data_IF_541936063177
#
_entry.id   IF_541936063177
#
_cell.length_a   1.000
_cell.length_b   1.000
_cell.length_c   1.000
_cell.angle_alpha   90.00
_cell.angle_beta   90.00
_cell.angle_gamma   90.00
#
_symmetry.space_group_name_H-M   'P 1'
#
loop_
_entity.id
_entity.type
_entity.pdbx_description
1 polymer ?
#
# COMPACT_ATOMS: atom_id res chain seq x y z
N UNK A 1 -27.58 -81.34 -0.02
CA UNK A 1 -26.40 -81.30 0.68
C UNK A 1 -25.19 -79.95 0.40
N UNK A 2 -25.43 -79.38 1.05
CA UNK A 2 -25.13 -77.81 1.38
C UNK A 2 -23.67 -77.34 0.43
N UNK A 3 -23.48 -76.40 0.27
CA UNK A 3 -22.22 -75.83 0.03
C UNK A 3 -22.80 -74.42 0.19
N UNK A 4 -21.96 -73.96 1.45
CA UNK A 4 -22.39 -72.09 1.30
C UNK A 4 -20.81 -71.78 1.02
N UNK A 5 -21.44 -70.53 -0.34
CA UNK A 5 -20.31 -69.47 -0.84
C UNK A 5 -20.19 -68.34 0.19
N UNK A 6 -19.10 -68.09 0.69
CA UNK A 6 -18.71 -66.72 1.19
C UNK A 6 -18.62 -65.67 0.62
N UNK A 7 -18.97 -64.47 0.24
CA UNK A 7 -18.92 -63.89 -0.15
C UNK A 7 -18.03 -62.77 0.01
N UNK A 8 -16.48 -62.59 -0.23
CA UNK A 8 -15.77 -61.72 0.06
C UNK A 8 -16.01 -59.96 -0.74
N UNK A 9 -16.71 -59.47 0.28
CA UNK A 9 -16.95 -57.74 -0.27
C UNK A 9 -15.38 -57.23 0.10
N UNK A 10 -14.35 -56.73 -0.52
CA UNK A 10 -13.02 -55.74 -0.07
C UNK A 10 -13.37 -54.48 -1.11
N UNK A 11 -14.20 -53.77 0.54
CA UNK A 11 -13.78 -52.43 0.56
C UNK A 11 -12.99 -51.49 -0.16
N UNK A 12 -12.98 -51.11 -1.33
CA UNK A 12 -11.71 -50.01 -1.02
C UNK A 12 -11.71 -48.69 -1.19
N UNK A 13 -11.68 -48.39 -0.04
CA UNK A 13 -11.46 -47.25 0.44
C UNK A 13 -10.62 -46.28 -0.25
N UNK A 14 -10.82 -45.23 -0.69
CA UNK A 14 -10.41 -44.24 -2.12
C UNK A 14 -10.36 -43.26 -0.95
N UNK A 15 -9.02 -42.80 0.30
CA UNK A 15 -8.34 -41.78 0.58
C UNK A 15 -8.41 -41.13 -0.04
N UNK A 16 -9.56 -39.74 -0.64
CA UNK A 16 -9.03 -38.59 -0.68
C UNK A 16 -8.08 -37.55 0.07
N UNK A 17 -7.19 -37.88 -0.27
CA UNK A 17 -5.91 -36.79 -0.31
C UNK A 17 -6.04 -35.09 -0.48
N UNK A 18 -7.68 -34.35 0.48
CA UNK A 18 -7.62 -33.34 0.12
C UNK A 18 -6.33 -32.39 0.28
N UNK A 19 -5.19 -32.17 -0.50
CA UNK A 19 -4.36 -31.53 -0.31
C UNK A 19 -4.70 -29.86 0.19
N UNK A 20 -4.63 -29.50 1.49
CA UNK A 20 -4.80 -28.12 1.62
C UNK A 20 -3.66 -27.24 1.17
N UNK A 21 -4.28 -26.37 0.25
CA UNK A 21 -2.99 -25.88 -0.06
C UNK A 21 -3.22 -24.21 0.86
N UNK A 22 -1.55 -24.71 1.70
CA UNK A 22 -1.72 -23.81 3.28
C UNK A 22 -1.50 -22.20 2.15
N UNK A 23 -2.58 -21.59 2.11
CA UNK A 23 -2.10 -19.74 1.55
C UNK A 23 -0.94 -19.43 3.16
N UNK A 24 0.85 -19.02 1.98
CA UNK A 24 1.12 -18.26 2.99
C UNK A 24 0.96 -16.97 2.91
N UNK A 25 0.87 -16.63 4.43
CA UNK A 25 0.00 -15.55 5.00
C UNK A 25 0.53 -14.06 4.27
N UNK A 26 2.15 -13.99 3.54
CA UNK A 26 2.20 -12.96 2.59
C UNK A 26 1.76 -12.53 1.13
N UNK A 27 1.01 -14.06 0.82
CA UNK A 27 0.59 -13.65 -0.46
C UNK A 27 -0.94 -13.35 -0.38
N UNK A 28 -1.46 -12.47 -1.13
CA UNK A 28 -2.64 -12.14 -1.49
C UNK A 28 -3.53 -12.93 -2.56
N UNK A 29 -4.44 -13.30 -2.04
CA UNK A 29 -5.61 -13.84 -2.84
C UNK A 29 -6.18 -13.48 -4.29
N UNK A 30 -6.23 -13.52 -5.57
CA UNK A 30 -6.58 -12.75 -6.38
C UNK A 30 -8.30 -12.06 -5.87
N UNK A 31 -8.74 -12.95 -5.09
CA UNK A 31 -10.14 -11.82 -4.55
C UNK A 31 -9.79 -11.14 -3.75
N UNK A 32 -9.24 -11.06 -2.51
CA UNK A 32 -8.27 -9.59 -1.81
C UNK A 32 -8.13 -8.64 -2.99
N UNK A 33 -7.37 -8.80 -3.50
CA UNK A 33 -6.52 -8.17 -5.01
C UNK A 33 -7.66 -7.19 -4.96
N UNK A 34 -8.57 -7.81 -5.95
CA UNK A 34 -9.95 -6.93 -6.59
C UNK A 34 -10.86 -6.64 -5.74
N UNK A 35 -10.97 -7.11 -4.44
CA UNK A 35 -11.73 -6.10 -3.42
C UNK A 35 -10.89 -5.02 -2.95
N UNK A 36 -9.92 -5.01 -2.89
CA UNK A 36 -9.04 -3.39 -2.60
C UNK A 36 -8.75 -2.74 -3.46
N UNK A 37 -8.85 -3.20 -4.54
CA UNK A 37 -8.85 -2.34 -5.66
C UNK A 37 -9.94 -1.43 -6.03
N UNK A 38 -11.26 -2.30 -6.11
CA UNK A 38 -12.68 -1.92 -5.45
C UNK A 38 -12.28 -0.78 -4.35
N UNK A 39 -12.07 -1.18 -3.38
CA UNK A 39 -12.25 -0.10 -2.54
C UNK A 39 -10.62 1.02 -2.30
N UNK A 40 -10.09 0.92 -3.17
CA UNK A 40 -9.26 2.30 -3.09
C UNK A 40 -9.73 3.18 -4.17
N UNK A 41 -10.31 2.56 -5.22
CA UNK A 41 -11.51 3.11 -6.17
C UNK A 41 -12.80 4.19 -5.28
N UNK A 42 -13.68 3.25 -4.13
CA UNK A 42 -14.32 3.89 -3.57
C UNK A 42 -14.06 4.91 -2.44
N UNK A 43 -12.63 4.55 -1.97
CA UNK A 43 -12.01 5.52 -1.34
C UNK A 43 -11.64 7.01 -2.33
N UNK A 44 -11.21 6.88 -3.38
CA UNK A 44 -10.84 7.83 -3.50
C UNK A 44 -11.75 8.69 -4.00
N UNK A 45 -12.87 8.18 -4.65
CA UNK A 45 -14.30 9.09 -5.08
C UNK A 45 -14.76 9.78 -4.34
N UNK A 46 -14.99 9.03 -3.01
CA UNK A 46 -15.72 9.45 -1.65
C UNK A 46 -14.71 10.58 -1.18
N UNK A 47 -13.13 10.69 -1.17
CA UNK A 47 -12.51 11.92 -1.07
C UNK A 47 -12.74 13.00 -2.32
N UNK A 48 -12.87 12.59 -3.30
CA UNK A 48 -12.75 13.79 -4.35
C UNK A 48 -14.67 14.32 -4.17
N UNK A 49 -15.44 13.83 -3.48
CA UNK A 49 -16.85 14.29 -3.07
C UNK A 49 -16.98 15.15 -2.21
N UNK A 50 -16.03 14.76 -1.08
CA UNK A 50 -15.97 15.51 -0.40
C UNK A 50 -15.31 17.16 0.20
N UNK A 51 -16.05 18.27 -0.10
CA UNK A 51 -15.08 19.62 -0.27
C UNK A 51 -14.31 19.71 0.78
N UNK A 52 -14.03 19.02 2.25
CA UNK A 52 -13.62 19.14 3.29
C UNK A 52 -11.73 18.88 2.98
N UNK A 53 -12.13 17.88 2.52
CA UNK A 53 -10.78 17.09 1.80
C UNK A 53 -9.67 17.71 0.51
N UNK A 54 -8.60 17.32 0.49
CA UNK A 54 -7.46 17.81 -0.49
C UNK A 54 -7.46 16.78 -1.61
N UNK A 55 -8.43 16.08 -1.69
CA UNK A 55 -7.82 14.58 -2.85
C UNK A 55 -7.28 14.97 -3.61
N UNK A 56 -7.06 15.97 -4.45
CA UNK A 56 -5.90 16.00 -5.09
C UNK A 56 -4.24 15.68 -4.94
N UNK A 57 -4.51 15.94 -3.66
CA UNK A 57 -2.75 15.52 -3.11
C UNK A 57 -3.00 14.53 -1.97
N UNK A 58 -3.44 13.80 -2.09
CA UNK A 58 -3.62 12.46 -1.90
C UNK A 58 -3.60 10.87 -2.36
N UNK A 59 -2.50 10.47 -1.79
CA UNK A 59 -2.70 8.95 -2.64
C UNK A 59 -3.10 8.08 -1.68
N UNK A 60 -4.35 7.10 -2.26
CA UNK A 60 -4.63 6.22 -1.75
C UNK A 60 -4.06 4.92 -2.01
N UNK A 61 -3.54 4.03 -1.04
CA UNK A 61 -3.27 2.49 -1.38
C UNK A 61 -4.42 1.28 -0.21
N UNK A 62 -4.60 0.59 -0.90
CA UNK A 62 -5.29 -0.56 0.03
C UNK A 62 -5.01 -1.99 0.20
N UNK A 63 -4.86 -3.00 0.92
CA UNK A 63 -4.59 -3.78 0.99
C UNK A 63 -4.84 -4.46 1.83
N UNK A 64 -5.70 -5.36 2.29
CA UNK A 64 -6.71 -6.29 2.96
C UNK A 64 -7.85 -5.78 3.90
N UNK A 65 -8.25 -4.24 2.86
CA UNK A 65 -8.93 -3.40 3.64
C UNK A 65 -8.30 -2.44 4.34
N UNK A 66 -6.85 -2.51 4.69
CA UNK A 66 -6.61 -1.68 5.67
C UNK A 66 -6.35 -0.44 4.25
N UNK A 67 -6.29 0.96 4.25
CA UNK A 67 -5.93 1.82 3.72
C UNK A 67 -5.14 2.87 3.91
N UNK A 68 -3.98 2.79 3.08
CA UNK A 68 -2.93 4.03 3.75
C UNK A 68 -3.21 5.26 2.55
N UNK A 69 -3.31 6.18 3.57
CA UNK A 69 -3.78 7.92 3.14
C UNK A 69 -2.03 8.74 3.12
N UNK A 70 -1.56 8.67 2.15
CA UNK A 70 -0.49 9.42 2.05
C UNK A 70 -0.35 10.98 1.22
N UNK A 71 0.51 11.94 1.53
CA UNK A 71 1.18 13.02 0.58
C UNK A 71 0.71 14.15 1.37
N UNK A 72 0.52 15.61 1.18
CA UNK A 72 0.69 16.34 1.69
C UNK A 72 -0.44 17.50 1.64
N UNK A 73 -1.20 18.02 2.69
CA UNK A 73 -2.76 18.57 2.48
C UNK A 73 -2.09 20.08 3.17
N UNK A 74 -3.06 21.08 2.78
CA UNK A 74 -2.77 21.94 3.26
C UNK A 74 -3.35 22.53 5.47
N UNK A 75 -4.46 21.86 5.51
CA UNK A 75 -5.21 21.88 6.61
C UNK A 75 -5.09 20.72 7.60
N UNK A 76 -5.29 20.64 8.96
CA UNK A 76 -5.43 19.67 9.86
C UNK A 76 -6.81 19.25 9.78
N UNK A 77 -7.65 20.65 9.49
CA UNK A 77 -8.94 19.83 9.27
C UNK A 77 -8.98 18.84 7.97
N UNK A 78 -8.75 19.40 7.12
CA UNK A 78 -8.53 18.24 5.65
C UNK A 78 -7.55 17.03 5.55
N UNK A 79 -6.90 16.97 6.81
CA UNK A 79 -5.97 15.55 7.24
C UNK A 79 -7.09 15.01 7.83
N UNK A 80 -7.83 15.20 8.80
CA UNK A 80 -8.78 14.97 9.70
C UNK A 80 -10.32 14.03 9.25
N UNK A 81 -10.39 15.23 8.06
CA UNK A 81 -11.75 14.94 7.20
C UNK A 81 -11.84 14.04 5.95
N UNK A 82 -9.90 13.61 5.33
CA UNK A 82 -9.62 12.52 4.89
C UNK A 82 -9.92 11.11 5.68
N UNK A 83 -9.05 11.03 6.67
CA UNK A 83 -9.51 9.55 7.49
C UNK A 83 -10.99 9.45 7.78
N UNK A 84 -11.53 10.59 8.19
CA UNK A 84 -13.17 10.44 8.35
C UNK A 84 -13.32 9.44 7.43
N UNK A 85 -13.70 10.36 5.65
CA UNK A 85 -13.81 10.02 4.87
C UNK A 85 -14.10 8.47 4.45
N UNK A 86 -12.63 8.34 4.49
CA UNK A 86 -11.76 6.74 4.03
C UNK A 86 -12.46 5.63 4.78
N UNK A 87 -12.73 6.26 6.19
CA UNK A 87 -13.22 5.27 7.14
C UNK A 87 -14.72 4.89 7.31
N UNK A 88 -15.36 5.96 6.58
CA UNK A 88 -16.86 5.30 6.01
C UNK A 88 -16.79 4.63 4.82
N UNK A 89 -15.87 4.50 4.05
CA UNK A 89 -16.24 3.23 3.16
C UNK A 89 -16.36 2.18 3.18
N UNK A 90 -17.39 1.22 2.61
CA UNK A 90 -17.92 -0.07 3.14
C UNK A 90 -16.26 -0.52 2.42
N UNK A 91 -15.83 -1.93 3.08
CA UNK A 91 -14.62 -2.50 2.67
C UNK A 91 -13.59 -2.25 3.58
N UNK A 92 -13.43 -0.76 3.82
CA UNK A 92 -12.25 0.10 4.97
C UNK A 92 -12.61 -1.32 6.20
N UNK A 93 -11.56 -1.34 6.34
CA UNK A 93 -11.42 -2.03 8.06
C UNK A 93 -10.09 -0.91 8.88
N UNK A 94 -9.64 -0.59 8.20
CA UNK A 94 -9.12 0.25 9.30
C UNK A 94 -8.35 1.45 7.75
N UNK A 95 -7.78 2.79 8.71
CA UNK A 95 -7.10 4.11 7.84
C UNK A 95 -5.84 4.36 8.77
N UNK A 96 -4.94 4.55 7.72
CA UNK A 96 -3.44 4.89 8.23
C UNK A 96 -3.34 5.91 7.63
N UNK A 97 -3.36 7.36 8.55
CA UNK A 97 -3.22 8.48 7.82
C UNK A 97 -2.17 9.17 8.02
N UNK A 98 -1.21 8.80 7.41
CA UNK A 98 0.43 9.53 7.00
C UNK A 98 0.48 10.52 6.38
N UNK A 99 -1.01 11.63 6.04
CA UNK A 99 -1.20 12.79 5.75
C UNK A 99 -0.18 14.09 6.08
N UNK A 100 0.84 14.40 5.59
CA UNK A 100 1.62 15.53 6.56
C UNK A 100 0.90 17.11 6.03
N UNK A 101 0.96 17.96 6.43
CA UNK A 101 0.69 19.52 7.08
C UNK A 101 1.92 19.74 5.61
N UNK A 102 1.28 20.90 4.76
CA UNK A 102 2.23 21.63 3.97
C UNK A 102 3.31 22.41 4.87
N UNK A 103 4.45 22.40 4.82
CA UNK A 103 5.23 23.41 5.45
C UNK A 103 4.98 25.10 4.58
N UNK A 104 5.54 25.99 4.97
CA UNK A 104 6.23 27.23 4.54
C UNK A 104 7.04 27.22 3.00
N UNK A 105 5.75 27.37 1.90
CA UNK A 105 6.79 27.23 0.61
C UNK A 105 7.87 28.05 0.50
N UNK A 106 9.15 27.41 0.30
CA UNK A 106 10.74 28.19 0.28
C UNK A 106 10.79 29.32 -0.61
N UNK A 107 10.90 30.26 0.78
CA UNK A 107 11.65 31.60 0.30
C UNK A 107 13.35 31.73 0.14
N UNK A 108 13.80 32.11 -1.49
CA UNK A 108 14.90 32.08 -1.26
C UNK A 108 16.39 31.30 -1.58
N UNK A 109 16.94 30.79 -2.60
CA UNK A 109 17.54 29.96 -3.09
C UNK A 109 17.58 29.24 -4.27
N UNK A 110 19.07 28.60 -4.62
CA UNK A 110 18.62 27.31 -5.61
C UNK A 110 17.27 26.63 -5.48
N UNK A 111 16.15 26.43 -5.46
CA UNK A 111 15.33 25.61 -5.60
C UNK A 111 14.64 24.62 -6.63
N UNK A 112 15.44 23.21 -6.17
CA UNK A 112 14.94 22.57 -7.16
C UNK A 112 13.50 21.80 -6.85
N UNK A 113 13.01 21.82 -7.94
CA UNK A 113 11.47 21.67 -8.81
C UNK A 113 11.17 20.43 -7.53
N UNK A 114 9.77 20.51 -6.55
CA UNK A 114 9.70 19.14 -5.96
C UNK A 114 9.27 17.99 -6.84
N UNK A 115 8.49 18.38 -8.10
CA UNK A 115 8.41 17.33 -9.16
C UNK A 115 9.32 16.46 -9.63
N UNK A 116 10.98 17.13 -9.95
CA UNK A 116 12.32 16.98 -10.37
C UNK A 116 13.09 15.68 -9.11
N UNK A 117 12.65 16.43 -8.02
CA UNK A 117 13.14 15.67 -6.92
C UNK A 117 12.43 14.54 -7.18
N UNK A 118 10.82 14.22 -6.84
CA UNK A 118 9.90 13.21 -7.25
C UNK A 118 10.06 11.91 -8.07
N UNK A 119 10.89 12.93 -9.50
CA UNK A 119 10.92 11.64 -10.45
C UNK A 119 12.27 11.41 -10.12
N UNK A 120 13.48 12.29 -9.77
CA UNK A 120 14.48 11.29 -9.67
C UNK A 120 14.56 10.02 -8.37
N UNK A 121 13.89 10.55 -7.58
CA UNK A 121 13.65 9.14 -6.47
C UNK A 121 12.91 8.30 -7.19
N UNK A 122 11.83 8.34 -7.99
CA UNK A 122 11.29 7.39 -8.36
C UNK A 122 11.91 6.64 -9.26
N UNK A 123 12.83 6.83 -10.28
CA UNK A 123 13.90 6.66 -10.90
C UNK A 123 15.05 5.98 -10.56
N UNK A 124 15.59 6.51 -9.22
CA UNK A 124 16.15 6.28 -8.24
C UNK A 124 16.08 4.59 -7.47
N UNK A 125 14.68 4.55 -7.49
CA UNK A 125 14.02 3.32 -6.36
C UNK A 125 13.50 1.93 -7.58
N UNK A 126 13.31 2.83 -8.87
CA UNK A 126 12.82 1.62 -10.04
C UNK A 126 14.34 1.08 -10.93
N UNK A 127 15.60 1.58 -10.18
CA UNK A 127 16.87 1.23 -10.66
C UNK A 127 17.48 0.21 -9.79
N UNK A 128 16.75 0.12 -8.43
CA UNK A 128 17.57 -0.86 -7.46
C UNK A 128 17.31 -2.05 -7.93
N UNK A 129 17.23 -3.17 -7.30
CA UNK A 129 17.31 -4.52 -6.88
C UNK A 129 16.47 -4.76 -6.46
N UNK A 130 16.39 -4.36 -5.11
CA UNK A 130 15.51 -4.72 -3.69
C UNK A 130 14.25 -3.81 -3.93
N UNK A 131 14.10 -2.90 -4.76
CA UNK A 131 12.66 -1.80 -4.67
C UNK A 131 11.90 -1.53 -6.43
N UNK A 132 12.53 -1.98 -7.21
CA UNK A 132 12.36 -2.11 -8.43
C UNK A 132 10.87 -2.88 -8.75
N UNK A 133 10.40 -3.68 -8.05
CA UNK A 133 9.16 -4.71 -8.04
C UNK A 133 8.38 -4.24 -7.46
N UNK A 134 8.26 -2.90 -6.38
CA UNK A 134 7.10 -2.57 -5.74
C UNK A 134 6.97 -1.22 -6.33
N UNK A 135 5.46 -1.30 -6.17
CA UNK A 135 4.71 0.25 -6.39
C UNK A 135 4.72 1.42 -4.97
N UNK A 136 6.29 1.88 -5.39
CA UNK A 136 6.45 2.87 -4.05
C UNK A 136 5.83 4.15 -4.44
N UNK A 137 4.48 4.76 -3.83
CA UNK A 137 4.47 5.85 -3.65
C UNK A 137 5.29 7.29 -3.23
N UNK A 138 5.48 8.25 -4.41
CA UNK A 138 6.50 9.06 -4.09
C UNK A 138 6.21 10.27 -4.40
N UNK A 139 5.74 11.43 -3.10
CA UNK A 139 5.59 12.84 -3.29
C UNK A 139 6.38 13.26 -2.06
N UNK A 140 6.66 15.09 -2.89
CA UNK A 140 7.31 15.83 -2.61
C UNK A 140 6.98 17.12 -2.18
N UNK A 141 7.47 17.20 -0.90
CA UNK A 141 7.03 19.17 -0.79
C UNK A 141 7.39 19.93 -0.17
N UNK A 142 8.52 20.69 -0.58
CA UNK A 142 9.64 22.08 -0.46
C UNK A 142 10.55 21.04 -0.08
N UNK A 143 11.22 19.33 -0.72
CA UNK A 143 11.95 18.82 -0.56
C UNK A 143 12.03 17.84 0.11
N UNK A 144 10.96 17.72 1.23
CA UNK A 144 10.60 16.38 1.93
C UNK A 144 9.46 15.44 1.19
N UNK A 145 10.29 14.08 0.93
CA UNK A 145 9.74 13.05 0.22
C UNK A 145 9.00 12.17 1.56
N UNK A 146 7.78 12.03 0.97
CA UNK A 146 6.78 10.79 1.53
C UNK A 146 7.28 9.65 0.49
N UNK A 147 6.96 8.43 0.77
CA UNK A 147 7.24 7.30 0.49
C UNK A 147 6.17 6.63 1.49
N UNK A 148 5.05 5.78 0.57
CA UNK A 148 3.85 4.89 0.50
C UNK A 148 3.68 3.92 0.32
N UNK A 149 3.07 2.86 0.81
CA UNK A 149 2.66 1.43 -0.01
C UNK A 149 3.30 0.53 0.97
N UNK A 150 3.15 -0.79 0.08
CA UNK A 150 3.82 -2.08 1.05
C UNK A 150 5.04 -2.44 0.12
N UNK A 151 5.95 -3.00 1.12
CA UNK A 151 6.70 -3.99 0.77
C UNK A 151 7.36 -5.39 1.43
N UNK A 152 7.67 -6.37 0.78
CA UNK A 152 7.83 -7.23 1.61
C UNK A 152 8.82 -7.49 2.73
N UNK A 153 9.67 -6.71 3.16
CA UNK A 153 10.49 -6.76 3.90
C UNK A 153 11.02 -5.43 4.43
N UNK A 154 11.28 -5.65 5.80
CA UNK A 154 11.97 -4.12 6.25
C UNK A 154 13.02 -3.85 5.95
N UNK A 155 14.46 -4.67 5.48
CA UNK A 155 15.16 -4.86 4.31
C UNK A 155 15.38 -3.37 2.93
N UNK A 156 13.94 -3.93 2.43
CA UNK A 156 13.48 -3.07 1.98
C UNK A 156 12.99 -1.94 1.92
N UNK A 157 12.16 -1.52 3.03
CA UNK A 157 11.80 -0.40 3.42
C UNK A 157 12.98 0.18 4.11
N UNK A 158 13.79 -0.04 4.68
CA UNK A 158 15.00 0.48 4.49
C UNK A 158 15.95 1.26 3.51
N UNK A 159 15.70 0.17 2.14
CA UNK A 159 16.50 0.38 1.28
C UNK A 159 15.86 1.57 0.61
N UNK A 160 14.55 1.45 0.25
CA UNK A 160 13.73 2.62 -0.20
C UNK A 160 13.98 4.26 0.40
N UNK A 161 14.03 4.29 1.86
CA UNK A 161 14.63 5.77 2.66
C UNK A 161 15.93 5.78 2.18
N UNK A 162 16.99 4.97 2.07
CA UNK A 162 18.01 5.58 1.92
C UNK A 162 18.57 5.64 0.68
N UNK A 163 17.54 5.14 -0.01
CA UNK A 163 18.06 5.72 -1.79
C UNK A 163 17.04 7.03 -1.59
N UNK A 164 16.08 7.33 -1.45
CA UNK A 164 15.14 8.57 -1.42
C UNK A 164 15.86 9.60 -0.84
N UNK A 165 16.90 9.47 0.45
CA UNK A 165 17.35 10.14 0.86
C UNK A 165 18.84 10.64 0.26
N UNK A 166 19.29 9.61 -0.65
CA UNK A 166 20.52 10.14 -1.64
C UNK A 166 19.72 11.10 -2.64
N UNK A 167 19.06 11.36 -3.13
CA UNK A 167 18.53 11.80 -4.60
C UNK A 167 18.47 13.72 -4.41
N UNK A 168 19.14 13.93 -5.26
CA UNK A 168 19.61 15.31 -4.68
C UNK A 168 18.19 16.25 -4.82
N UNK A 169 18.88 17.22 -4.10
CA UNK A 169 17.35 18.50 -3.63
C UNK A 169 16.50 17.78 -2.50
N UNK A 170 16.58 16.32 -1.97
CA UNK A 170 15.70 15.60 -1.00
C UNK A 170 16.51 16.20 0.48
N UNK A 171 15.52 16.83 1.42
CA UNK A 171 16.10 17.02 2.84
C UNK A 171 15.89 16.38 3.99
N UNK A 172 14.39 15.56 3.82
CA UNK A 172 13.97 14.65 4.80
C UNK A 172 13.41 13.60 3.83
N UNK A 173 13.07 12.54 4.76
CA UNK A 173 12.75 11.26 4.04
C UNK A 173 11.28 10.79 5.40
N UNK A 174 10.14 11.06 5.08
CA UNK A 174 9.08 10.46 5.96
C UNK A 174 8.76 9.10 5.25
N UNK A 175 9.42 7.74 5.54
CA UNK A 175 9.27 6.33 5.12
C UNK A 175 8.09 5.80 5.72
N UNK A 176 6.74 6.23 5.19
CA UNK A 176 5.82 5.07 5.07
C UNK A 176 5.19 3.49 4.98
N UNK A 177 6.57 3.43 4.23
CA UNK A 177 6.34 1.94 3.71
C UNK A 177 5.85 0.71 4.64
N UNK A 178 5.01 0.15 4.63
CA UNK A 178 4.60 -0.68 5.40
C UNK A 178 5.15 -1.98 4.89
N UNK A 179 5.60 -3.30 6.14
CA UNK A 179 6.05 -4.58 6.20
C UNK A 179 4.72 -5.43 5.39
N UNK A 180 4.34 -5.70 4.25
CA UNK A 180 3.26 -7.31 4.39
C UNK A 180 3.69 -8.37 5.00
N UNK A 181 2.63 -8.33 5.89
CA UNK A 181 1.91 -9.81 7.02
C UNK A 181 1.25 -10.94 6.41
#
# INVERSE_FOLDING_TARGET
MNIRSATLITSLAVALAMSACTATPTRETLGESVDDGTTTTRVKAALIANADTEARNIDVDTRRGVVQLNGFVNTERGRAAAKTTAAGVPGVKSVENNLQLKGPERTAGVVIDDGVITTRVKLALAKDPLTKAYEIEVDTHAGRVQLGGWVDSTEMRSAAGRIAASAEGVKDVDNNLDVKH
#
